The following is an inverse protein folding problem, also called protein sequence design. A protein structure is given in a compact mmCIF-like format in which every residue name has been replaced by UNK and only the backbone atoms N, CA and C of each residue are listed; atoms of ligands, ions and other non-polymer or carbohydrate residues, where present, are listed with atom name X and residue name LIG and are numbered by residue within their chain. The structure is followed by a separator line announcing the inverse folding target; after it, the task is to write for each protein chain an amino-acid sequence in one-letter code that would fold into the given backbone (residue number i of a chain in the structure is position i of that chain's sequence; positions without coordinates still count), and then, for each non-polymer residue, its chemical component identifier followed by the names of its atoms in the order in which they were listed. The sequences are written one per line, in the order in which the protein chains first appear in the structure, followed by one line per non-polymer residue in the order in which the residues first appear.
data_IF_516616096154
#
_entry.id   IF_516616096154
#
_cell.length_a   1.000
_cell.length_b   1.000
_cell.length_c   1.000
_cell.angle_alpha   90.00
_cell.angle_beta   90.00
_cell.angle_gamma   90.00
#
_symmetry.space_group_name_H-M   'P 1'
#
loop_
_entity.id
_entity.type
_entity.pdbx_description
1 polymer ?
#
# COMPACT_ATOMS: atom_id res chain seq x y z
N UNK A 1 -4.89 3.09 -15.30
CA UNK A 1 -3.97 3.76 -14.47
C UNK A 1 -4.38 4.65 -13.52
N UNK A 2 -5.65 5.12 -13.70
CA UNK A 2 -5.78 6.26 -13.04
C UNK A 2 -6.33 6.23 -11.51
N UNK A 3 -6.32 4.66 -10.71
CA UNK A 3 -6.66 4.72 -8.92
C UNK A 3 -5.47 4.39 -8.78
N UNK A 4 -4.29 4.02 -9.14
CA UNK A 4 -3.26 4.22 -8.09
C UNK A 4 -2.92 5.67 -7.60
N UNK A 5 -2.93 6.77 -9.23
CA UNK A 5 -3.17 8.14 -9.07
C UNK A 5 -3.84 8.96 -8.09
N UNK A 6 -5.41 8.28 -8.32
CA UNK A 6 -6.39 8.81 -7.11
C UNK A 6 -5.91 8.22 -5.88
N UNK A 7 -5.50 7.39 -5.33
CA UNK A 7 -4.56 7.24 -4.22
C UNK A 7 -4.21 7.69 -3.61
N UNK A 8 -2.68 8.18 -4.73
CA UNK A 8 -1.63 9.02 -4.20
C UNK A 8 -2.24 10.85 -3.77
N UNK A 9 -3.13 10.79 -4.10
CA UNK A 9 -3.58 12.31 -4.52
C UNK A 9 -4.68 13.08 -3.13
N UNK A 10 -5.29 11.22 -2.56
CA UNK A 10 -5.74 11.01 -1.34
C UNK A 10 -4.78 11.05 -0.24
N UNK A 11 -4.03 10.52 -0.77
CA UNK A 11 -2.56 9.83 0.64
C UNK A 11 -2.29 11.48 0.77
N UNK A 12 -1.86 12.55 0.01
CA UNK A 12 -1.56 13.89 -0.20
C UNK A 12 -2.26 14.85 0.85
N UNK A 13 -3.62 14.80 0.18
CA UNK A 13 -4.38 15.55 1.05
C UNK A 13 -4.78 15.09 2.62
N UNK A 14 -4.57 13.90 3.16
CA UNK A 14 -4.40 13.31 4.10
C UNK A 14 -3.60 13.66 4.93
N UNK A 15 -2.52 13.57 4.20
CA UNK A 15 -1.00 13.76 5.04
C UNK A 15 -0.93 15.61 5.22
N UNK A 16 -1.49 16.22 4.92
CA UNK A 16 -1.50 17.39 5.22
C UNK A 16 -2.06 17.66 6.60
N UNK A 17 -2.99 17.54 6.87
CA UNK A 17 -3.21 17.66 8.37
C UNK A 17 -3.27 15.96 9.46
N UNK A 18 -2.64 15.10 9.20
CA UNK A 18 -2.53 13.41 9.76
C UNK A 18 -3.86 13.43 10.93
N UNK A 19 -3.38 14.54 12.03
CA UNK A 19 -4.35 14.41 13.04
C UNK A 19 -5.70 14.36 13.14
N UNK A 20 -5.83 15.39 12.05
CA UNK A 20 -7.52 15.14 11.50
C UNK A 20 -8.22 14.30 10.52
N UNK A 21 -7.15 13.39 10.26
CA UNK A 21 -7.37 12.66 8.77
C UNK A 21 -7.18 11.07 9.14
N UNK A 22 -6.35 10.24 10.37
CA UNK A 22 -6.53 9.54 10.66
C UNK A 22 -7.68 8.53 10.34
N UNK A 23 -8.59 8.20 10.60
CA UNK A 23 -9.46 7.75 9.98
C UNK A 23 -9.65 7.28 8.31
N UNK A 24 -9.69 8.24 7.96
CA UNK A 24 -9.38 8.57 6.54
C UNK A 24 -7.98 7.83 5.86
N UNK A 25 -6.85 8.03 6.63
CA UNK A 25 -5.56 7.02 6.20
C UNK A 25 -6.02 5.72 6.37
N UNK A 26 -6.45 5.51 7.53
CA UNK A 26 -7.09 3.59 8.03
C UNK A 26 -7.89 3.07 6.81
N UNK A 27 -9.02 4.08 5.99
CA UNK A 27 -9.67 3.56 5.22
C UNK A 27 -8.66 3.33 3.74
N UNK A 28 -7.93 4.68 3.63
CA UNK A 28 -6.98 4.66 2.48
C UNK A 28 -6.43 3.45 2.41
N UNK A 29 -5.47 3.22 4.00
CA UNK A 29 -4.45 1.71 3.61
C UNK A 29 -5.21 0.61 3.32
N UNK A 30 -6.70 0.63 4.03
CA UNK A 30 -7.54 -0.72 3.74
C UNK A 30 -8.14 -0.63 2.13
N UNK A 31 -7.81 0.28 1.44
CA UNK A 31 -8.29 0.38 0.11
C UNK A 31 -7.00 -0.14 -0.76
N UNK A 32 -6.22 0.45 -0.24
CA UNK A 32 -4.83 -0.04 -0.97
C UNK A 32 -4.38 -1.59 -0.82
N UNK A 33 -5.11 -1.88 0.25
CA UNK A 33 -4.76 -3.82 0.36
C UNK A 33 -5.69 -4.36 -0.74
N UNK A 34 -7.12 -3.99 -0.35
CA UNK A 34 -8.07 -4.09 -1.49
C UNK A 34 -7.82 -4.69 -2.95
N UNK A 35 -7.16 -2.34 -3.47
CA UNK A 35 -6.52 -3.01 -4.83
C UNK A 35 -5.37 -4.01 -5.25
N UNK A 36 -4.43 -4.21 -4.36
CA UNK A 36 -3.33 -5.33 -4.22
C UNK A 36 -4.02 -6.45 -4.56
N UNK A 37 -4.75 -6.71 -3.86
CA UNK A 37 -5.78 -8.13 -4.00
C UNK A 37 -5.93 -8.55 -5.46
N UNK A 38 -6.61 -7.18 -6.18
CA UNK A 38 -7.27 -7.12 -7.32
C UNK A 38 -6.21 -7.33 -8.44
N UNK A 39 -5.21 -6.96 -8.31
CA UNK A 39 -3.75 -6.94 -8.92
C UNK A 39 -3.47 -8.04 -9.35
N UNK A 40 -3.00 -8.84 -8.22
CA UNK A 40 -2.46 -10.27 -8.21
C UNK A 40 -3.54 -11.25 -9.13
N UNK A 41 -4.92 -10.76 -8.37
CA UNK A 41 -5.70 -11.49 -9.11
C UNK A 41 -6.30 -11.17 -11.13
N UNK A 42 -5.82 -10.54 -11.34
CA UNK A 42 -6.15 -9.81 -12.79
C UNK A 42 -5.52 -10.64 -13.65
N UNK A 43 -6.19 -11.54 -14.48
CA UNK A 43 -5.62 -12.33 -15.52
C UNK A 43 -4.99 -11.63 -17.02
N UNK A 44 -5.69 -10.14 -17.08
CA UNK A 44 -4.77 -9.67 -18.52
C UNK A 44 -3.67 -8.63 -18.08
N UNK A 45 -3.41 -8.30 -17.05
CA UNK A 45 -1.92 -8.12 -16.16
C UNK A 45 -1.27 -8.65 -16.67
N UNK A 46 0.38 -8.14 -17.29
CA UNK A 46 1.07 -9.24 -17.68
C UNK A 46 2.03 -9.65 -16.07
N UNK A 47 2.94 -10.64 -15.96
CA UNK A 47 3.44 -10.38 -14.72
C UNK A 47 4.33 -8.97 -14.04
N UNK A 48 5.02 -8.56 -15.18
CA UNK A 48 6.13 -7.36 -15.12
C UNK A 48 4.86 -6.08 -14.74
N UNK A 49 3.89 -6.18 -15.15
CA UNK A 49 2.85 -5.02 -14.86
C UNK A 49 2.54 -5.43 -13.37
N UNK A 50 1.98 -6.42 -12.66
CA UNK A 50 1.74 -6.98 -11.85
C UNK A 50 3.08 -6.37 -10.77
N UNK A 51 4.43 -6.84 -10.98
CA UNK A 51 5.70 -6.19 -10.09
C UNK A 51 5.93 -4.90 -10.08
N UNK A 52 5.46 -3.78 -10.99
CA UNK A 52 5.37 -2.94 -10.97
C UNK A 52 4.32 -2.45 -10.18
N UNK A 53 3.28 -2.27 -10.45
CA UNK A 53 2.28 -1.73 -9.83
C UNK A 53 2.24 -2.47 -7.83
N UNK A 54 2.32 -3.52 -8.18
CA UNK A 54 2.49 -4.21 -6.83
C UNK A 54 3.79 -3.17 -5.72
N UNK A 55 4.68 -3.04 -6.55
CA UNK A 55 6.22 -2.39 -5.92
C UNK A 55 5.34 -0.56 -5.12
N UNK A 56 4.71 -0.19 -6.40
CA UNK A 56 3.58 0.56 -5.98
C UNK A 56 3.01 1.16 -4.93
N UNK A 57 2.14 0.02 -5.46
CA UNK A 57 0.84 -0.13 -4.01
C UNK A 57 1.46 -0.51 -2.35
N UNK A 58 2.84 -1.26 -2.69
CA UNK A 58 3.26 -1.75 -1.48
C UNK A 58 3.99 -0.16 -0.64
N UNK A 59 4.79 1.02 -1.33
CA UNK A 59 5.04 1.92 -1.37
C UNK A 59 4.19 2.62 -0.87
N UNK A 60 3.14 3.06 -1.57
CA UNK A 60 1.97 3.61 -1.07
C UNK A 60 1.44 3.74 0.70
N UNK A 61 1.36 1.98 0.55
CA UNK A 61 0.93 1.56 1.90
C UNK A 61 1.68 1.67 3.06
N UNK A 62 3.09 2.21 2.62
CA UNK A 62 3.75 1.98 3.68
C UNK A 62 4.17 3.16 4.71
N UNK A 63 3.70 4.30 3.43
CA UNK A 63 3.82 5.88 3.60
C UNK A 63 2.69 6.39 4.28
N UNK A 64 1.60 5.79 4.25
CA UNK A 64 0.54 5.87 4.64
C UNK A 64 0.14 5.25 6.00
N UNK A 65 0.60 4.23 6.56
CA UNK A 65 1.10 3.90 7.75
C UNK A 65 2.02 4.05 8.54
N UNK A 66 2.78 4.94 8.24
CA UNK A 66 4.35 5.66 8.30
C UNK A 66 3.56 6.89 9.20
N UNK A 67 2.83 7.55 8.11
CA UNK A 67 1.80 8.88 8.66
C UNK A 67 0.73 8.64 10.03
N UNK A 68 0.62 7.51 9.94
CA UNK A 68 -0.98 7.04 11.03
C UNK A 68 -0.05 6.57 12.05
N UNK A 69 1.73 6.32 12.33
CA UNK A 69 2.13 5.94 13.42
C UNK A 69 3.32 6.81 13.87
N UNK A 70 2.81 8.42 13.14
CA UNK A 70 3.39 9.59 13.36
C UNK A 70 3.53 10.15 15.02
N UNK A 71 2.20 10.22 15.25
CA UNK A 71 1.75 10.64 16.63
C UNK A 71 2.31 9.94 17.75
N UNK A 72 1.73 8.32 17.49
CA UNK A 72 2.04 7.60 18.69
C UNK A 72 3.61 7.32 18.52
N UNK A 73 4.73 7.19 17.55
CA UNK A 73 6.00 7.44 17.73
C UNK A 73 6.33 8.59 18.25
N UNK A 74 6.05 9.86 18.42
CA UNK A 74 6.15 10.90 18.73
C UNK A 74 6.24 10.93 20.49
N UNK A 75 5.12 10.15 20.87
CA UNK A 75 4.43 10.23 22.66
C UNK A 75 5.81 8.63 22.49
N UNK A 76 6.21 7.98 22.40
CA UNK A 76 7.29 6.89 22.28
C UNK A 76 8.72 7.50 22.35
N UNK A 77 8.96 8.88 22.02
CA UNK A 77 10.30 9.24 21.54
C UNK A 77 10.74 8.30 20.40
N UNK A 78 10.29 7.42 19.53
CA UNK A 78 11.10 6.40 18.85
C UNK A 78 10.27 7.16 16.84
N UNK A 79 11.34 6.95 16.33
CA UNK A 79 10.84 6.95 14.71
C UNK A 79 10.00 6.33 14.08
N UNK A 80 8.59 7.00 13.29
CA UNK A 80 7.58 6.30 12.56
C UNK A 80 8.30 5.01 11.72
N UNK A 81 7.72 4.01 11.97
CA UNK A 81 8.28 2.87 11.14
C UNK A 81 7.36 2.62 10.08
N UNK A 82 6.11 2.46 9.79
CA UNK A 82 4.78 2.05 9.26
C UNK A 82 5.34 1.27 8.93
N UNK A 83 4.11 0.29 7.82
CA UNK A 83 4.20 -1.37 7.54
C UNK A 83 4.21 -1.79 5.77
N UNK A 84 4.91 -2.66 5.71
CA UNK A 84 4.60 -2.70 4.22
C UNK A 84 3.83 -4.20 4.40
N UNK A 85 3.45 -3.88 2.75
CA UNK A 85 2.07 -5.48 2.46
C UNK A 85 3.02 -6.53 2.11
N UNK A 86 4.19 -6.26 1.36
CA UNK A 86 5.47 -7.49 1.09
C UNK A 86 6.74 -6.61 1.57
N UNK A 87 7.50 -7.70 2.18
CA UNK A 87 8.76 -7.19 2.83
C UNK A 87 9.71 -7.38 1.79
N UNK A 88 9.70 -8.32 1.02
CA UNK A 88 10.70 -8.86 0.03
C UNK A 88 10.41 -8.41 -1.48
N UNK A 89 11.12 -8.14 -2.35
CA UNK A 89 10.53 -8.68 -3.88
C UNK A 89 10.15 -9.81 -4.03
N UNK A 90 10.99 -10.60 -2.94
CA UNK A 90 10.87 -12.56 -3.24
C UNK A 90 9.40 -12.85 -2.42
N UNK A 91 8.38 -11.78 -1.47
CA UNK A 91 7.45 -12.24 -1.04
C UNK A 91 6.26 -11.47 -2.56
N UNK A 92 6.60 -10.53 -3.42
CA UNK A 92 5.96 -10.08 -4.28
C UNK A 92 5.81 -10.87 -5.66
N UNK A 93 7.34 -11.54 -5.71
CA UNK A 93 7.14 -12.70 -6.90
C UNK A 93 6.14 -13.76 -6.62
N UNK A 94 6.37 -14.07 -5.28
CA UNK A 94 5.10 -15.59 -4.58
C UNK A 94 3.93 -15.05 -4.53
N UNK A 95 3.56 -13.50 -4.17
CA UNK A 95 2.50 -13.86 -4.66
C UNK A 95 1.68 -13.50 -5.83
N UNK A 96 2.17 -12.80 -7.01
CA UNK A 96 1.77 -13.12 -8.26
C UNK A 96 2.63 -14.75 -9.00
N UNK A 97 3.06 -15.72 -8.26
CA UNK A 97 3.61 -16.85 -8.96
C UNK A 97 2.16 -17.66 -8.30
N UNK A 98 1.82 -17.73 -6.92
CA UNK A 98 1.02 -18.16 -6.60
C UNK A 98 -0.43 -18.46 -7.02
N UNK A 99 -0.87 -17.91 -7.67
CA UNK A 99 -2.13 -17.69 -8.91
C UNK A 99 -1.81 -18.43 -9.80
N UNK A 100 -0.64 -18.57 -10.53
CA UNK A 100 -0.56 -19.76 -11.59
C UNK A 100 -0.52 -21.10 -11.07
N UNK A 101 -1.00 -21.47 -9.81
CA UNK A 101 -0.32 -23.06 -9.22
C UNK A 101 -2.52 -23.24 -9.31
N UNK A 102 -3.08 -22.43 -9.88
CA UNK A 102 -4.72 -22.49 -9.51
C UNK A 102 -5.74 -23.00 -10.71
N UNK A 103 -4.47 -22.87 -11.81
CA UNK A 103 -5.33 -23.15 -13.08
C UNK A 103 -4.40 -24.75 -13.59
#
# INVERSE_FOLDING_TARGET
MDRLKELEESFWKYNSHPSQHGASLGYLADTIKSDVDDVIANSDLSSAEKLSLLRAYNNLYARTTSVMDQEYAEQEGRSACGEVLFRTEADLLAAIGNFHQYK
#
